data_IF_174122215214
#
_entry.id   IF_174122215214
#
_cell.length_a   1.000
_cell.length_b   1.000
_cell.length_c   1.000
_cell.angle_alpha   90.00
_cell.angle_beta   90.00
_cell.angle_gamma   90.00
#
_symmetry.space_group_name_H-M   'P 1'
#
loop_
_entity.id
_entity.type
_entity.pdbx_description
1 polymer ?
#
# COMPACT_ATOMS: atom_id res chain seq x y z
N UNK A 1 9.28 -23.63 -44.11
CA UNK A 1 8.26 -23.91 -42.55
C UNK A 1 9.04 -24.25 -41.49
N UNK A 2 10.10 -23.73 -41.00
CA UNK A 2 9.75 -22.86 -39.87
C UNK A 2 9.62 -22.93 -38.62
N UNK A 3 10.96 -23.51 -38.20
CA UNK A 3 11.46 -23.87 -36.40
C UNK A 3 11.58 -22.52 -35.84
N UNK A 4 11.56 -21.34 -36.88
CA UNK A 4 11.37 -19.81 -36.27
C UNK A 4 10.23 -19.53 -35.69
N UNK A 5 9.26 -20.18 -36.05
CA UNK A 5 7.82 -19.55 -35.59
C UNK A 5 7.29 -20.63 -33.83
N UNK A 6 8.45 -21.51 -33.09
CA UNK A 6 8.27 -22.07 -32.35
C UNK A 6 8.93 -21.31 -30.66
N UNK A 7 9.61 -20.23 -31.16
CA UNK A 7 10.17 -19.30 -30.30
C UNK A 7 9.73 -18.27 -30.03
N UNK A 8 8.40 -17.76 -30.96
CA UNK A 8 7.85 -16.25 -30.13
C UNK A 8 6.38 -16.30 -29.84
N UNK A 9 6.18 -18.04 -29.27
CA UNK A 9 4.79 -18.09 -28.47
C UNK A 9 5.24 -18.07 -26.99
N UNK A 10 6.62 -17.99 -26.42
CA UNK A 10 7.11 -18.51 -25.24
C UNK A 10 7.49 -17.13 -24.53
N UNK A 11 6.97 -15.60 -25.32
CA UNK A 11 7.01 -14.12 -24.54
C UNK A 11 6.23 -14.10 -24.19
N UNK A 12 4.82 -14.61 -24.23
CA UNK A 12 3.53 -14.14 -23.87
C UNK A 12 3.47 -14.60 -21.91
N UNK A 13 4.04 -14.02 -21.09
CA UNK A 13 3.41 -13.25 -20.21
C UNK A 13 4.97 -13.30 -19.21
N UNK A 14 5.01 -12.45 -18.45
CA UNK A 14 5.74 -11.86 -17.08
C UNK A 14 4.77 -13.01 -16.11
N UNK A 15 5.32 -14.17 -15.91
CA UNK A 15 5.07 -14.74 -14.87
C UNK A 15 4.44 -13.83 -13.92
N UNK A 16 3.35 -13.12 -13.33
CA UNK A 16 2.89 -12.68 -12.34
C UNK A 16 3.21 -14.00 -11.46
N UNK A 17 4.01 -14.11 -10.64
CA UNK A 17 4.29 -14.80 -9.52
C UNK A 17 3.66 -13.83 -8.64
N UNK A 18 2.21 -13.75 -8.55
CA UNK A 18 1.08 -13.16 -7.50
C UNK A 18 1.46 -13.79 -6.09
N UNK A 19 2.36 -12.39 -5.37
CA UNK A 19 2.30 -12.95 -4.09
C UNK A 19 1.26 -13.65 -3.25
N UNK A 20 0.99 -14.20 -2.51
CA UNK A 20 -0.30 -14.60 -2.07
C UNK A 20 -1.09 -13.65 -1.42
N UNK A 21 -2.12 -13.63 -1.36
CA UNK A 21 -3.32 -12.28 -0.73
C UNK A 21 -2.46 -12.33 0.70
N UNK A 22 -2.43 -13.17 1.38
CA UNK A 22 -2.29 -12.94 3.13
C UNK A 22 -0.97 -12.18 3.26
N UNK A 23 0.47 -12.61 2.18
CA UNK A 23 1.47 -11.83 2.29
C UNK A 23 1.47 -10.23 2.10
N UNK A 24 0.49 -10.37 0.82
CA UNK A 24 0.38 -8.80 0.44
C UNK A 24 -0.47 -8.09 1.57
N UNK A 25 -1.50 -8.59 2.60
CA UNK A 25 -2.02 -8.33 3.09
C UNK A 25 -1.58 -7.98 4.36
N UNK A 26 -0.05 -8.88 4.82
CA UNK A 26 0.59 -8.54 5.84
C UNK A 26 1.34 -7.32 5.36
N UNK A 27 2.15 -7.16 4.35
CA UNK A 27 2.84 -6.28 4.13
C UNK A 27 2.35 -4.84 3.93
N UNK A 28 0.97 -4.69 3.40
CA UNK A 28 0.32 -3.61 3.02
C UNK A 28 0.20 -3.45 4.54
N UNK A 29 0.13 -3.85 5.64
CA UNK A 29 -0.76 -3.84 7.12
C UNK A 29 0.89 -2.82 7.79
N UNK A 30 1.50 -3.88 7.52
CA UNK A 30 2.89 -3.43 7.94
C UNK A 30 3.59 -1.80 7.50
N UNK A 31 3.93 -1.78 6.52
CA UNK A 31 4.03 -0.29 5.57
C UNK A 31 3.01 0.72 6.67
N UNK A 32 1.82 0.37 6.22
CA UNK A 32 0.67 1.13 7.05
C UNK A 32 0.80 1.87 8.23
N UNK A 33 1.36 0.90 9.08
CA UNK A 33 1.24 0.50 10.82
C UNK A 33 2.50 1.71 10.97
N UNK A 34 3.41 1.66 10.26
CA UNK A 34 4.77 2.51 9.88
C UNK A 34 5.01 3.48 9.51
N UNK A 35 4.28 3.44 8.85
CA UNK A 35 4.00 5.41 8.06
C UNK A 35 2.85 6.40 8.96
N UNK A 36 1.59 4.99 9.34
CA UNK A 36 0.91 6.24 10.18
C UNK A 36 1.35 6.65 11.75
N UNK A 37 1.99 5.62 12.03
CA UNK A 37 2.99 6.12 13.85
C UNK A 37 4.00 6.94 12.81
N UNK A 38 4.77 7.46 11.92
CA UNK A 38 5.42 8.57 11.87
C UNK A 38 5.00 9.51 11.24
N UNK A 39 4.17 9.64 10.65
CA UNK A 39 2.86 10.62 10.33
C UNK A 39 2.35 10.98 11.67
N UNK A 40 1.77 10.63 12.36
CA UNK A 40 0.89 11.07 13.82
C UNK A 40 2.39 11.46 14.65
N UNK A 41 3.36 11.42 14.64
CA UNK A 41 4.64 11.50 15.35
C UNK A 41 4.85 13.17 14.85
N UNK A 42 4.99 13.38 13.62
CA UNK A 42 4.88 14.59 13.09
C UNK A 42 3.64 15.53 13.31
N UNK A 43 2.95 14.85 13.10
CA UNK A 43 1.24 15.80 13.39
C UNK A 43 1.11 16.19 14.94
N UNK A 44 1.55 15.39 16.06
CA UNK A 44 1.83 15.86 17.61
C UNK A 44 2.84 17.00 17.58
N UNK A 45 3.91 17.05 16.80
CA UNK A 45 4.76 18.13 16.81
C UNK A 45 4.37 19.57 16.82
N UNK A 46 3.33 19.41 15.52
CA UNK A 46 2.30 20.19 14.82
C UNK A 46 0.76 20.81 15.78
N UNK A 47 1.02 19.77 16.91
CA UNK A 47 0.11 20.31 17.76
C UNK A 47 -1.57 19.20 17.89
N UNK A 48 -2.04 18.63 16.68
CA UNK A 48 -2.49 17.33 16.35
C UNK A 48 -2.43 16.47 17.56
N UNK A 49 -3.96 16.55 18.40
CA UNK A 49 -3.85 15.03 19.49
C UNK A 49 -5.02 14.41 18.27
N UNK A 50 -4.76 13.04 18.42
CA UNK A 50 -4.76 12.23 18.18
C UNK A 50 -4.98 10.94 19.28
N UNK A 51 -6.25 10.47 19.65
CA UNK A 51 -6.49 9.27 20.23
C UNK A 51 -6.16 7.85 19.83
N UNK A 52 -5.35 6.95 20.74
CA UNK A 52 -5.49 5.80 19.91
C UNK A 52 -6.37 5.08 19.52
N UNK A 53 -7.53 5.38 19.61
CA UNK A 53 -8.62 4.73 18.62
C UNK A 53 -8.94 5.31 17.40
N UNK A 54 -8.26 6.65 17.38
CA UNK A 54 -8.51 7.31 16.00
C UNK A 54 -7.14 6.68 15.22
N UNK A 55 -5.73 6.43 15.61
CA UNK A 55 -4.77 5.92 14.99
C UNK A 55 -5.16 4.28 14.47
N UNK A 56 -5.54 3.93 15.03
CA UNK A 56 -5.94 2.37 14.84
C UNK A 56 -7.59 2.30 13.73
N UNK A 57 -8.18 3.28 14.56
CA UNK A 57 -9.31 3.29 12.88
C UNK A 57 -8.97 3.62 11.71
N UNK A 58 -7.93 4.64 11.80
CA UNK A 58 -7.01 5.32 10.37
C UNK A 58 -6.56 3.78 9.89
N UNK A 59 -5.65 3.34 10.45
CA UNK A 59 -4.82 2.27 10.07
C UNK A 59 -5.90 0.88 9.57
N UNK A 60 -6.41 0.40 10.14
CA UNK A 60 -7.42 0.01 9.44
C UNK A 60 -8.04 -0.09 7.92
N UNK A 61 -8.53 1.37 8.07
CA UNK A 61 -9.22 1.85 7.21
C UNK A 61 -8.09 1.89 5.88
N UNK A 62 -6.57 2.17 5.71
CA UNK A 62 -6.03 2.98 5.01
C UNK A 62 -5.51 1.59 4.48
N UNK A 63 -4.92 0.80 5.24
CA UNK A 63 -4.80 -0.48 4.45
C UNK A 63 -5.94 -1.71 3.86
N UNK A 64 -7.49 -1.23 4.38
CA UNK A 64 -8.37 -1.73 3.22
C UNK A 64 -8.59 -1.03 2.04
N UNK A 65 -8.52 0.08 2.07
CA UNK A 65 -8.46 1.01 0.81
C UNK A 65 -7.63 0.72 -0.02
N UNK A 66 -6.35 0.24 0.49
CA UNK A 66 -5.20 -0.37 -0.44
C UNK A 66 -5.48 -1.63 -0.86
N UNK A 67 -5.41 -2.32 0.00
CA UNK A 67 -5.93 -3.66 -0.49
C UNK A 67 -6.96 -4.05 -1.66
N UNK A 68 -7.60 -3.54 -1.32
CA UNK A 68 -9.05 -3.40 -2.16
C UNK A 68 -8.73 -2.64 -3.71
N UNK A 69 -8.18 -1.23 -3.70
CA UNK A 69 -7.33 -0.48 -4.80
C UNK A 69 -6.60 -0.88 -5.55
N UNK A 70 -5.56 -2.26 -4.79
CA UNK A 70 -4.74 -2.80 -5.73
C UNK A 70 -5.24 -3.86 -6.48
N UNK A 71 -7.24 -3.96 -6.79
CA UNK A 71 -8.06 -5.21 -7.17
C UNK A 71 -6.98 -6.60 -7.58
N UNK A 72 -6.35 -7.36 -6.39
CA UNK A 72 -5.49 -8.69 -6.23
C UNK A 72 -4.48 -8.74 -7.15
N UNK A 73 -3.68 -7.26 -7.85
CA UNK A 73 -2.66 -7.63 -8.13
C UNK A 73 -1.43 -7.66 -7.45
N UNK A 74 -2.09 -7.39 -6.04
CA UNK A 74 -0.69 -7.86 -4.76
C UNK A 74 0.67 -7.05 -4.79
N UNK A 75 0.58 -6.24 -5.37
CA UNK A 75 1.73 -5.44 -6.22
C UNK A 75 2.62 -4.76 -4.87
N UNK A 76 3.88 -5.58 -4.59
CA UNK A 76 5.02 -5.10 -3.54
C UNK A 76 6.05 -4.87 -4.21
N UNK A 77 6.36 -3.95 -4.86
CA UNK A 77 7.47 -3.16 -5.79
C UNK A 77 7.91 -2.08 -5.17
N UNK A 78 8.75 -1.40 -4.84
CA UNK A 78 8.98 -0.15 -4.21
C UNK A 78 8.51 1.11 -4.90
N UNK A 79 7.75 1.33 -6.30
CA UNK A 79 6.80 1.97 -6.55
C UNK A 79 5.38 2.27 -5.74
N UNK A 80 5.22 0.72 -6.02
CA UNK A 80 4.04 0.16 -5.09
C UNK A 80 4.24 0.61 -3.20
N UNK A 81 5.23 0.78 -2.89
CA UNK A 81 5.89 0.97 -0.86
C UNK A 81 5.53 2.64 -1.10
N UNK A 82 5.70 3.63 -2.06
CA UNK A 82 5.89 4.92 -2.26
C UNK A 82 4.67 5.39 -2.45
N UNK A 83 3.90 4.62 -3.11
CA UNK A 83 2.51 4.63 -3.37
C UNK A 83 1.53 4.84 -2.14
N UNK A 84 1.64 3.91 -1.14
CA UNK A 84 1.27 3.38 -0.04
C UNK A 84 1.62 4.68 1.07
N UNK A 85 2.60 5.48 1.08
CA UNK A 85 2.91 6.16 1.85
C UNK A 85 2.79 7.57 1.51
N UNK A 86 2.83 7.68 0.60
CA UNK A 86 2.12 8.73 0.08
C UNK A 86 0.32 9.07 0.03
N UNK A 87 -0.16 7.56 0.14
CA UNK A 87 -1.36 7.57 0.17
C UNK A 87 -1.54 7.61 1.81
N UNK A 88 -0.83 6.88 2.75
CA UNK A 88 -1.08 7.51 4.43
C UNK A 88 -1.19 9.02 4.75
N UNK A 89 0.10 9.27 4.30
CA UNK A 89 0.33 10.81 4.52
C UNK A 89 -0.93 11.74 3.74
N UNK A 90 -1.01 11.58 2.97
CA UNK A 90 -2.50 12.77 1.83
C UNK A 90 -3.78 12.28 2.94
N UNK A 91 -4.15 10.88 3.37
CA UNK A 91 -5.30 10.58 3.95
C UNK A 91 -5.10 11.15 5.59
N UNK A 92 -4.14 11.51 6.21
CA UNK A 92 -3.73 11.60 7.33
C UNK A 92 -3.90 13.33 7.43
N UNK A 93 -3.44 13.96 6.49
CA UNK A 93 -2.92 15.04 6.82
C UNK A 93 -4.59 15.76 6.36
N UNK A 94 -5.25 15.49 5.64
CA UNK A 94 -6.68 15.71 5.31
C UNK A 94 -7.60 15.86 6.29
N UNK A 95 -7.33 14.32 6.74
CA UNK A 95 -8.48 14.08 7.95
C UNK A 95 -8.09 14.73 9.66
N UNK A 96 -6.97 15.31 9.28
CA UNK A 96 -6.59 15.89 10.81
C UNK A 96 -5.96 17.48 11.03
N UNK A 97 -5.47 17.66 10.03
CA UNK A 97 -5.52 18.97 9.51
C UNK A 97 -6.21 20.00 8.89
N UNK A 98 -6.30 19.58 8.29
CA UNK A 98 -7.22 20.74 7.11
C UNK A 98 -9.06 20.43 7.42
N UNK A 99 -9.16 20.17 8.65
CA UNK A 99 -10.46 20.49 9.45
C UNK A 99 -11.10 21.48 9.05
#
# INVERSE_FOLDING_TARGET
>A
MDVKLAIEKTLSAPDKKGTSSDSFQLFVKDIVKSEVRIVFKSLSEDGVQAGKKDIDKSRRKIAKKIIQGDKGRNRMDPASIDKIKAYVKSYLIQKFVRR
#
